data_IF_963755682300
#
_entry.id   IF_963755682300
#
_cell.length_a   1.000
_cell.length_b   1.000
_cell.length_c   1.000
_cell.angle_alpha   90.00
_cell.angle_beta   90.00
_cell.angle_gamma   90.00
#
_symmetry.space_group_name_H-M   'P 1'
#
loop_
_entity.id
_entity.type
_entity.pdbx_description
1 polymer ?
#
# COMPACT_ATOMS: atom_id res chain seq x y z
N UNK A 1 18.22 -8.87 38.56
CA UNK A 1 16.96 -9.30 37.39
C UNK A 1 17.43 -8.08 36.21
N UNK A 2 17.96 -8.63 35.09
CA UNK A 2 18.91 -7.52 34.21
C UNK A 2 17.53 -7.49 32.66
N UNK A 3 17.82 -5.92 32.59
CA UNK A 3 16.51 -5.78 32.24
C UNK A 3 16.89 -5.76 30.56
N UNK A 4 16.74 -7.20 29.57
CA UNK A 4 17.15 -7.20 28.27
C UNK A 4 17.00 -5.54 27.88
N UNK A 5 17.79 -5.13 26.89
CA UNK A 5 17.31 -4.35 26.13
C UNK A 5 16.54 -4.69 24.71
N UNK A 6 15.49 -4.72 24.61
CA UNK A 6 14.99 -5.42 23.44
C UNK A 6 14.35 -4.40 22.40
N UNK A 7 15.66 -4.17 21.57
CA UNK A 7 15.57 -3.30 20.65
C UNK A 7 14.44 -3.85 19.49
N UNK A 8 13.14 -2.60 19.59
CA UNK A 8 12.13 -2.76 18.50
C UNK A 8 13.22 -2.75 17.16
N UNK A 9 12.85 -4.11 16.15
CA UNK A 9 13.48 -3.73 15.19
C UNK A 9 12.47 -2.78 14.64
N UNK A 10 12.99 -2.09 13.66
CA UNK A 10 12.66 -0.65 13.33
C UNK A 10 12.86 -0.78 11.21
N UNK A 11 11.34 -0.69 10.44
CA UNK A 11 11.90 -1.06 9.34
C UNK A 11 11.18 0.78 8.42
N UNK A 12 12.29 1.32 7.96
CA UNK A 12 11.97 2.83 7.59
C UNK A 12 11.60 2.33 5.95
N UNK A 13 11.03 3.03 5.45
CA UNK A 13 10.45 3.03 4.23
C UNK A 13 10.15 4.77 3.70
N UNK A 14 10.95 4.87 2.68
CA UNK A 14 10.94 6.39 2.56
C UNK A 14 10.08 6.65 0.83
N UNK A 15 9.83 7.66 0.53
CA UNK A 15 8.63 7.88 -0.83
C UNK A 15 7.85 6.72 -1.21
N UNK A 16 6.98 6.04 0.24
CA UNK A 16 5.97 5.42 -0.07
C UNK A 16 4.72 6.56 -1.05
N UNK A 17 4.30 5.42 -1.99
CA UNK A 17 2.56 5.91 -2.58
C UNK A 17 1.36 5.92 -1.85
N UNK A 18 1.01 6.11 -2.08
CA UNK A 18 -0.69 6.30 -1.47
C UNK A 18 -1.41 5.94 -2.37
N UNK A 19 -2.47 4.86 -2.38
CA UNK A 19 -3.68 4.54 -2.78
C UNK A 19 -4.71 5.12 -1.87
N UNK A 20 -5.90 5.75 -2.13
CA UNK A 20 -6.85 6.63 -1.60
C UNK A 20 -7.82 5.41 -2.71
N UNK A 21 -8.63 4.65 -1.48
CA UNK A 21 -10.36 4.38 -2.15
C UNK A 21 -11.10 5.15 -1.78
N UNK A 22 -12.55 5.55 -2.25
CA UNK A 22 -13.86 6.14 -1.77
C UNK A 22 -14.45 5.13 -0.86
N UNK A 23 -13.87 3.83 -0.68
CA UNK A 23 -15.15 3.10 0.69
C UNK A 23 -14.21 1.95 0.80
N UNK A 24 -14.24 0.94 1.79
CA UNK A 24 -13.30 0.06 1.97
C UNK A 24 -13.19 -1.50 1.67
N UNK A 25 -14.51 -1.52 1.16
CA UNK A 25 -14.60 -2.49 0.45
C UNK A 25 -13.70 -2.81 -0.85
N UNK A 26 -13.71 -1.72 -1.62
CA UNK A 26 -12.45 -1.52 -2.63
C UNK A 26 -11.09 -1.92 -2.30
N UNK A 27 -10.83 -1.34 -0.94
CA UNK A 27 -9.68 -1.36 -0.53
C UNK A 27 -9.19 -2.70 -0.23
N UNK A 28 -10.15 -3.79 0.00
CA UNK A 28 -9.88 -5.12 0.19
C UNK A 28 -10.08 -5.86 -0.58
N UNK A 29 -10.82 -5.70 -2.13
CA UNK A 29 -10.94 -6.44 -3.86
C UNK A 29 -9.32 -5.93 -3.77
N UNK A 30 -8.68 -4.70 -3.84
CA UNK A 30 -7.28 -4.24 -4.24
C UNK A 30 -6.73 -5.28 -3.70
N UNK A 31 -6.37 -5.63 -2.35
CA UNK A 31 -5.50 -6.17 -1.23
C UNK A 31 -6.08 -7.85 -1.83
N UNK A 32 -7.01 -8.98 -2.33
CA UNK A 32 -7.22 -9.57 -2.80
C UNK A 32 -6.79 -10.07 -3.97
N UNK A 33 -5.99 -9.02 -5.06
CA UNK A 33 -5.47 -9.26 -5.95
C UNK A 33 -3.99 -9.54 -6.22
N UNK A 34 -3.71 -10.89 -6.18
CA UNK A 34 -1.88 -10.99 -6.32
C UNK A 34 -1.34 -9.99 -7.03
N UNK A 35 -1.92 -9.25 -7.88
CA UNK A 35 -0.96 -8.39 -8.59
C UNK A 35 -0.96 -7.72 -7.98
N UNK A 36 -1.88 -6.78 -7.17
CA UNK A 36 -1.65 -5.45 -6.91
C UNK A 36 -0.99 -6.25 -5.54
N UNK A 37 -1.78 -6.58 -4.72
CA UNK A 37 -1.32 -7.15 -3.58
C UNK A 37 0.32 -7.22 -2.95
N UNK A 38 0.80 -7.59 -3.97
CA UNK A 38 2.17 -7.67 -4.01
C UNK A 38 2.90 -6.29 -3.85
N UNK A 39 2.31 -5.70 -4.17
CA UNK A 39 2.83 -3.97 -4.37
C UNK A 39 2.56 -3.46 -3.46
N UNK A 40 1.41 -3.61 -2.45
CA UNK A 40 1.36 -2.91 -1.24
C UNK A 40 1.76 -3.43 -0.09
N UNK A 41 2.86 -2.45 0.01
CA UNK A 41 3.32 -2.83 2.17
C UNK A 41 2.20 -2.84 2.76
N UNK A 42 1.65 -2.65 3.54
CA UNK A 42 0.49 -1.87 4.03
C UNK A 42 -0.59 -1.40 3.92
N UNK A 43 -1.63 -1.49 5.12
CA UNK A 43 -2.63 -1.01 5.06
C UNK A 43 -2.72 0.08 5.93
N UNK A 44 -2.65 1.54 5.76
CA UNK A 44 -2.59 2.55 6.46
C UNK A 44 -3.95 3.22 7.39
N UNK A 45 -4.99 2.80 6.88
CA UNK A 45 -6.26 3.13 7.14
C UNK A 45 -6.98 2.20 6.29
N UNK A 46 -8.37 1.87 7.05
CA UNK A 46 -9.79 1.16 6.05
C UNK A 46 -9.68 1.86 4.36
N UNK A 47 -9.37 2.98 4.17
CA UNK A 47 -9.82 3.47 2.72
C UNK A 47 -8.13 3.69 2.35
N UNK A 48 -6.77 3.54 2.89
CA UNK A 48 -5.78 4.34 2.77
C UNK A 48 -4.23 2.63 2.15
N UNK A 49 -3.94 2.42 1.23
CA UNK A 49 -3.30 1.62 1.13
C UNK A 49 -1.71 1.91 0.67
N UNK A 50 -0.64 1.68 1.47
CA UNK A 50 0.87 2.11 1.25
C UNK A 50 1.83 1.07 0.56
N UNK A 51 1.64 1.76 -0.63
CA UNK A 51 2.28 0.94 -1.81
C UNK A 51 4.33 1.18 -1.58
N UNK A 52 4.68 0.07 -1.78
CA UNK A 52 6.09 0.35 -2.09
C UNK A 52 6.71 0.58 -2.62
N UNK A 53 7.88 1.84 -2.18
CA UNK A 53 8.83 2.53 -2.82
C UNK A 53 8.87 1.96 -4.30
N UNK A 54 9.46 2.68 -5.70
CA UNK A 54 9.43 2.26 -6.86
C UNK A 54 8.28 1.82 -7.42
N UNK A 55 7.36 1.53 -6.93
CA UNK A 55 6.12 0.51 -8.08
C UNK A 55 4.69 1.64 -7.77
N UNK A 56 4.90 2.64 -7.84
CA UNK A 56 3.73 3.84 -7.92
C UNK A 56 3.50 3.39 -9.35
N UNK A 57 4.34 3.14 -10.74
CA UNK A 57 3.56 3.35 -11.40
C UNK A 57 3.33 1.88 -12.24
N UNK A 58 3.24 0.81 -11.56
CA UNK A 58 3.46 -0.74 -11.92
C UNK A 58 1.52 -0.95 -11.48
N UNK A 59 1.45 -0.36 -10.19
CA UNK A 59 0.04 -0.02 -9.17
C UNK A 59 -0.77 1.01 -10.04
N UNK A 60 -0.40 2.00 -10.61
CA UNK A 60 -1.28 2.90 -11.36
C UNK A 60 -1.77 2.02 -12.69
N UNK A 61 -0.87 1.05 -13.41
CA UNK A 61 -1.06 0.18 -14.49
C UNK A 61 -2.16 -1.23 -14.11
N UNK A 62 -1.80 -1.25 -13.20
CA UNK A 62 -2.17 -2.05 -12.65
C UNK A 62 -4.25 -2.09 -12.46
N UNK A 63 -4.08 -1.10 -11.16
CA UNK A 63 -5.30 -0.44 -11.38
C UNK A 63 -6.48 -0.60 -13.09
N UNK A 64 -5.31 0.78 -13.62
CA UNK A 64 -6.17 0.94 -14.94
C UNK A 64 -6.39 -0.48 -15.64
N UNK A 65 -5.86 -1.71 -15.71
CA UNK A 65 -5.60 -2.54 -15.93
C UNK A 65 -7.20 -3.48 -15.24
N UNK A 66 -7.92 -2.93 -14.43
CA UNK A 66 -9.00 -3.60 -13.42
C UNK A 66 -10.01 -2.81 -13.91
N UNK A 67 -9.72 -1.43 -14.89
CA UNK A 67 -10.66 -0.78 -15.11
C UNK A 67 -11.31 0.22 -14.08
N UNK A 68 -10.54 0.71 -13.14
CA UNK A 68 -10.14 1.84 -12.49
C UNK A 68 -9.89 2.86 -13.27
N UNK A 69 -10.06 4.36 -13.00
CA UNK A 69 -9.46 6.00 -13.10
C UNK A 69 -9.04 6.28 -12.23
N UNK A 70 -7.86 5.62 -11.72
CA UNK A 70 -7.16 6.42 -10.50
C UNK A 70 -6.93 7.72 -11.02
N UNK A 71 -6.96 8.91 -9.78
CA UNK A 71 -6.32 10.33 -10.37
C UNK A 71 -5.37 10.47 -9.67
N UNK A 72 -4.65 10.72 -10.29
CA UNK A 72 -2.76 11.03 -9.84
C UNK A 72 -2.73 12.09 -9.34
N UNK A 73 -2.12 12.40 -7.92
CA UNK A 73 -1.65 13.68 -7.90
C UNK A 73 -0.10 13.72 -7.56
N UNK A 74 0.63 14.52 -7.21
CA UNK A 74 1.97 14.25 -7.32
C UNK A 74 2.43 15.06 -5.96
#
# INVERSE_FOLDING_TARGET
MTRANTRTPVKLHRNVTLIRTSEPVIAEELLARKSLGRLVLARLSETVLLVKPDEADAAVDELRKMGHTPRIAR
#
